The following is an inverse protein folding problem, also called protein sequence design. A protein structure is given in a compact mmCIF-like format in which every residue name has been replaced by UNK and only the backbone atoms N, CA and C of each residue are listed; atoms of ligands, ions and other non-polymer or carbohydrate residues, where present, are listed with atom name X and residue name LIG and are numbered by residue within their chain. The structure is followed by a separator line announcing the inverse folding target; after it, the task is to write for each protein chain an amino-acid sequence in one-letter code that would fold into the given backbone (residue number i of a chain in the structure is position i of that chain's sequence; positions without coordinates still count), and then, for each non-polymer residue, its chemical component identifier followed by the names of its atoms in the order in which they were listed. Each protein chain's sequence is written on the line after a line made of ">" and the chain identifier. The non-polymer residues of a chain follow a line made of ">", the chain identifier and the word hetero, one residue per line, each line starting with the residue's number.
data_IF_603582165007
#
_entry.id   IF_603582165007
#
_cell.length_a   1.000
_cell.length_b   1.000
_cell.length_c   1.000
_cell.angle_alpha   90.00
_cell.angle_beta   90.00
_cell.angle_gamma   90.00
#
_symmetry.space_group_name_H-M   'P 1'
#
loop_
_entity.id
_entity.type
_entity.pdbx_description
1 polymer ?
#
# COMPACT_ATOMS: atom_id res chain seq x y z
N UNK A 1 43.09 24.96 24.98
CA UNK A 1 43.10 26.34 25.82
C UNK A 1 42.14 26.72 24.68
N UNK A 2 41.20 27.94 25.44
CA UNK A 2 40.34 28.81 25.19
C UNK A 2 38.83 28.69 24.88
N UNK A 3 38.19 28.76 25.94
CA UNK A 3 36.55 28.73 26.33
C UNK A 3 36.32 29.85 25.49
N UNK A 4 35.20 29.96 24.76
CA UNK A 4 34.34 30.96 24.28
C UNK A 4 33.17 31.29 24.79
N UNK A 5 32.31 31.82 25.60
CA UNK A 5 31.09 31.86 26.21
C UNK A 5 30.40 32.94 25.41
N UNK A 6 29.14 32.32 25.14
CA UNK A 6 28.06 33.18 24.08
C UNK A 6 27.22 33.77 25.35
N UNK A 7 26.77 34.69 25.06
CA UNK A 7 25.75 35.36 25.79
C UNK A 7 24.17 35.46 25.70
N UNK A 8 23.14 34.79 26.47
CA UNK A 8 21.65 34.73 26.34
C UNK A 8 21.37 35.99 26.60
N UNK A 9 20.55 36.44 25.72
CA UNK A 9 19.96 37.69 25.96
C UNK A 9 18.46 37.40 25.96
N UNK A 10 17.66 37.75 27.37
CA UNK A 10 16.53 37.57 27.18
C UNK A 10 15.32 38.77 27.72
N UNK A 11 14.67 38.85 26.63
CA UNK A 11 14.02 39.94 26.33
C UNK A 11 12.55 40.28 26.87
N UNK A 12 12.28 40.54 28.00
CA UNK A 12 10.85 40.99 28.74
C UNK A 12 9.92 41.60 27.91
N UNK A 13 8.81 41.31 27.46
CA UNK A 13 8.15 42.08 26.79
C UNK A 13 6.81 42.73 28.47
N UNK A 14 7.16 44.00 28.78
CA UNK A 14 5.80 44.44 29.61
C UNK A 14 4.47 44.19 28.78
N UNK A 15 3.34 44.13 29.59
CA UNK A 15 2.14 43.93 29.62
C UNK A 15 1.58 45.65 29.78
N UNK A 16 0.91 46.30 29.29
CA UNK A 16 0.57 47.82 29.47
C UNK A 16 -0.84 47.56 29.75
N UNK A 17 -1.35 47.43 30.80
CA UNK A 17 -2.84 47.74 31.08
C UNK A 17 -3.05 49.10 30.95
N UNK A 18 -4.26 49.63 30.58
CA UNK A 18 -5.38 50.69 30.21
C UNK A 18 -6.73 50.71 30.93
N UNK A 19 -6.80 51.05 31.97
CA UNK A 19 -8.48 51.29 32.40
C UNK A 19 -8.41 52.78 32.29
N UNK A 20 -10.12 52.52 31.92
CA UNK A 20 -10.46 53.97 32.15
C UNK A 20 -11.88 54.39 32.05
N UNK A 21 -12.47 54.70 33.47
CA UNK A 21 -13.92 54.41 33.23
C UNK A 21 -14.44 55.56 33.05
N UNK A 22 -15.57 55.02 33.08
CA UNK A 22 -17.44 56.20 34.04
C UNK A 22 -17.54 58.06 33.24
N UNK A 23 -18.72 57.96 33.21
CA UNK A 23 -19.06 59.37 33.09
C UNK A 23 -20.40 59.73 32.25
N UNK A 24 -21.46 60.13 32.62
CA UNK A 24 -22.82 59.87 32.44
C UNK A 24 -23.33 61.00 31.79
N UNK A 25 -24.77 60.73 31.62
CA UNK A 25 -25.80 61.42 31.13
C UNK A 25 -26.32 62.21 29.94
N UNK A 26 -27.38 61.77 29.60
CA UNK A 26 -28.37 62.11 29.14
C UNK A 26 -28.85 63.18 27.51
N UNK A 27 -29.08 63.23 26.70
CA UNK A 27 -30.14 63.75 26.02
C UNK A 27 -30.45 62.85 24.48
N UNK A 28 -31.83 63.00 24.69
CA UNK A 28 -32.71 62.26 23.41
C UNK A 28 -32.69 63.12 21.87
N UNK A 29 -32.23 62.50 21.02
CA UNK A 29 -33.15 63.15 19.68
C UNK A 29 -33.03 62.04 19.09
N UNK A 30 -34.39 61.81 18.37
CA UNK A 30 -34.67 60.69 17.18
C UNK A 30 -33.93 61.01 15.89
N UNK A 31 -33.29 60.14 15.26
CA UNK A 31 -33.78 60.21 13.96
C UNK A 31 -33.17 58.74 12.80
N UNK A 32 -33.78 58.27 11.91
CA UNK A 32 -34.19 56.99 11.62
C UNK A 32 -33.39 56.21 11.12
N UNK A 33 -33.81 54.84 11.90
CA UNK A 33 -33.29 53.68 11.15
C UNK A 33 -32.47 53.12 9.81
N UNK A 34 -31.41 53.62 10.15
CA UNK A 34 -30.83 53.15 8.23
C UNK A 34 -30.72 51.44 8.80
N UNK A 35 -31.30 50.33 8.22
CA UNK A 35 -31.09 49.21 8.41
C UNK A 35 -29.69 49.21 7.30
N UNK A 36 -28.86 48.68 8.33
CA UNK A 36 -27.30 48.13 7.78
C UNK A 36 -27.75 46.96 7.76
N UNK A 37 -28.09 46.31 6.33
CA UNK A 37 -27.96 44.98 5.90
C UNK A 37 -25.72 44.65 5.94
N UNK A 38 -25.91 43.71 6.89
CA UNK A 38 -24.78 43.30 7.45
C UNK A 38 -24.58 41.67 6.32
N UNK A 39 -24.15 42.59 5.40
CA UNK A 39 -23.57 41.31 4.62
C UNK A 39 -22.66 40.89 5.32
N UNK A 40 -22.90 39.36 5.66
CA UNK A 40 -21.90 38.20 6.61
C UNK A 40 -21.21 38.14 5.04
N UNK A 41 -19.95 38.82 5.00
CA UNK A 41 -19.25 38.12 3.69
C UNK A 41 -18.88 36.96 4.64
N UNK A 42 -19.11 35.47 4.25
CA UNK A 42 -18.32 34.35 4.34
C UNK A 42 -17.30 34.27 3.94
N UNK A 43 -16.38 34.42 4.76
CA UNK A 43 -15.09 34.22 4.32
C UNK A 43 -15.17 32.49 3.85
N UNK A 44 -14.56 32.37 2.80
CA UNK A 44 -14.51 31.09 2.78
C UNK A 44 -13.46 30.40 3.25
N UNK A 45 -13.62 30.20 4.49
CA UNK A 45 -12.15 29.30 5.35
C UNK A 45 -11.36 28.27 4.70
N UNK A 46 -10.44 28.12 3.89
CA UNK A 46 -10.13 27.17 3.24
C UNK A 46 -9.46 25.97 4.50
N UNK A 47 -10.50 24.90 4.16
CA UNK A 47 -10.32 23.78 5.35
C UNK A 47 -9.44 22.80 4.73
N UNK A 48 -8.33 22.91 5.93
CA UNK A 48 -6.55 22.39 5.82
C UNK A 48 -7.13 20.68 6.06
N UNK A 49 -6.55 19.79 5.16
CA UNK A 49 -7.08 18.20 5.54
C UNK A 49 -5.54 17.54 5.56
N UNK A 50 -5.03 16.99 6.50
CA UNK A 50 -3.73 15.59 5.71
C UNK A 50 -4.38 14.53 5.44
N UNK A 51 -3.57 13.93 5.37
CA UNK A 51 -3.67 12.52 4.59
C UNK A 51 -2.32 11.80 4.45
N UNK A 52 -2.10 10.36 5.28
CA UNK A 52 -0.92 10.14 5.56
C UNK A 52 -0.96 8.51 4.32
N UNK A 53 0.24 7.99 4.29
CA UNK A 53 -0.20 6.24 3.88
C UNK A 53 1.43 6.37 3.59
N UNK A 54 2.00 4.91 3.19
CA UNK A 54 3.05 4.07 3.22
C UNK A 54 3.75 4.15 1.77
N UNK A 55 2.75 5.05 0.82
CA UNK A 55 3.18 5.32 -0.38
C UNK A 55 4.27 6.58 -0.50
N UNK A 56 5.14 6.33 -1.02
CA UNK A 56 6.81 7.37 -0.70
C UNK A 56 7.36 7.29 -1.91
N UNK A 57 7.69 6.57 -2.96
CA UNK A 57 7.85 7.20 -3.97
C UNK A 57 7.81 8.53 -4.49
N UNK A 58 8.63 9.33 -5.22
CA UNK A 58 8.35 10.89 -6.07
C UNK A 58 7.31 10.67 -6.81
N UNK A 59 7.17 9.63 -7.01
CA UNK A 59 6.26 9.68 -8.53
C UNK A 59 4.55 9.07 -8.00
N UNK A 60 4.58 8.11 -6.49
CA UNK A 60 3.43 7.51 -6.04
C UNK A 60 2.99 8.55 -5.30
N UNK A 61 3.91 9.26 -4.46
CA UNK A 61 3.36 10.46 -3.22
C UNK A 61 2.98 11.34 -3.92
N UNK A 62 3.97 11.91 -5.08
CA UNK A 62 3.34 13.14 -6.12
C UNK A 62 2.62 13.36 -6.51
N UNK A 63 1.80 12.11 -7.33
CA UNK A 63 0.71 11.69 -8.10
C UNK A 63 -0.32 11.92 -6.93
N UNK A 64 -0.05 11.29 -5.71
CA UNK A 64 -1.12 11.27 -4.88
C UNK A 64 -1.51 13.21 -4.33
N UNK A 65 -0.05 13.46 -3.87
CA UNK A 65 -0.33 15.43 -3.81
C UNK A 65 -1.23 15.91 -4.55
N UNK A 66 -1.08 15.90 -6.04
CA UNK A 66 -1.39 16.40 -7.37
C UNK A 66 -2.73 16.32 -7.17
N UNK A 67 -3.36 14.89 -7.09
CA UNK A 67 -4.42 14.78 -7.66
C UNK A 67 -5.64 15.34 -6.36
N UNK A 68 -5.02 15.56 -5.10
CA UNK A 68 -5.77 15.94 -3.51
C UNK A 68 -5.71 17.56 -4.22
N UNK A 69 -4.19 17.80 -4.26
CA UNK A 69 -3.90 19.08 -4.16
C UNK A 69 -5.41 19.90 -5.18
N UNK A 70 -5.23 19.34 -6.36
CA UNK A 70 -6.46 19.41 -7.32
C UNK A 70 -7.67 19.35 -7.24
N UNK A 71 -8.06 17.92 -6.48
CA UNK A 71 -9.19 17.90 -6.04
C UNK A 71 -9.80 18.95 -5.33
N UNK A 72 -8.80 19.49 -3.81
CA UNK A 72 -8.95 20.49 -2.67
C UNK A 72 -9.19 21.94 -3.52
N UNK A 73 -8.49 22.37 -4.28
CA UNK A 73 -8.52 23.75 -4.68
C UNK A 73 -10.10 23.69 -5.60
N UNK A 74 -10.48 22.78 -6.07
CA UNK A 74 -12.39 22.75 -6.56
C UNK A 74 -12.54 22.52 -5.68
N UNK A 75 -12.86 22.07 -4.60
CA UNK A 75 -13.71 22.02 -3.56
C UNK A 75 -13.74 23.12 -2.04
N UNK A 76 -12.60 23.60 -2.43
CA UNK A 76 -11.95 25.20 -0.93
C UNK A 76 -11.37 24.44 -0.16
N UNK A 77 -10.62 23.53 -0.18
CA UNK A 77 -9.69 22.97 0.66
C UNK A 77 -8.04 22.94 0.39
N UNK A 78 -7.26 22.75 1.63
CA UNK A 78 -5.91 22.73 1.18
C UNK A 78 -5.57 20.98 1.85
N UNK A 79 -5.20 20.33 0.60
CA UNK A 79 -4.93 19.14 1.05
C UNK A 79 -3.43 18.66 1.28
N UNK A 80 -2.60 18.02 2.00
CA UNK A 80 -1.59 17.80 2.51
C UNK A 80 -1.44 16.39 2.29
N UNK A 81 -0.54 15.23 1.75
CA UNK A 81 0.02 14.41 1.71
C UNK A 81 1.04 13.73 1.77
N UNK A 82 0.66 13.04 3.03
CA UNK A 82 2.24 12.74 4.14
C UNK A 82 3.00 11.29 3.62
N UNK A 83 3.88 10.75 2.64
CA UNK A 83 4.21 9.59 2.33
C UNK A 83 5.26 8.66 3.74
N UNK A 84 5.00 7.86 4.46
CA UNK A 84 5.75 7.80 5.54
C UNK A 84 6.62 6.11 5.16
N UNK A 85 7.52 6.02 5.20
CA UNK A 85 8.48 4.60 5.14
C UNK A 85 7.99 3.39 6.01
N UNK A 86 7.75 4.28 7.74
CA UNK A 86 7.37 3.81 8.70
C UNK A 86 5.90 3.98 9.40
N UNK A 87 5.21 4.15 7.63
CA UNK A 87 4.13 4.31 8.73
C UNK A 87 3.19 3.57 9.47
N UNK A 88 3.20 2.46 9.48
CA UNK A 88 2.84 1.28 10.23
C UNK A 88 2.92 1.29 11.23
N UNK A 89 4.23 1.82 12.02
CA UNK A 89 4.49 2.34 13.34
C UNK A 89 3.93 3.57 14.10
N UNK A 90 4.28 4.78 12.76
CA UNK A 90 3.62 5.81 13.09
C UNK A 90 2.33 6.33 13.55
N UNK A 91 1.37 5.68 12.47
CA UNK A 91 0.18 6.28 12.67
C UNK A 91 -0.30 5.97 13.99
N UNK A 92 0.13 4.27 14.60
CA UNK A 92 -0.15 3.82 16.37
C UNK A 92 -0.01 5.13 17.56
N UNK A 93 1.71 5.71 17.00
CA UNK A 93 2.00 6.68 18.13
C UNK A 93 1.15 7.99 17.87
N UNK A 94 0.23 8.52 16.66
CA UNK A 94 0.06 9.90 16.18
C UNK A 94 -1.59 9.37 16.87
N UNK A 95 -2.12 8.48 17.01
CA UNK A 95 -3.51 7.95 17.55
C UNK A 95 -3.30 7.84 19.11
N UNK A 96 -2.13 7.60 19.27
CA UNK A 96 -2.22 7.06 20.77
C UNK A 96 -2.02 8.43 21.73
N UNK A 97 -1.40 9.02 20.76
CA UNK A 97 -1.04 10.90 21.18
C UNK A 97 -1.94 11.89 21.06
N UNK A 98 -3.22 11.11 20.53
CA UNK A 98 -4.22 12.31 20.13
C UNK A 98 -4.41 13.35 19.34
N UNK A 99 -3.30 12.81 18.15
CA UNK A 99 -3.11 13.77 17.14
C UNK A 99 -3.11 12.91 15.59
N UNK A 100 -4.04 12.73 15.77
CA UNK A 100 -4.09 11.72 14.11
C UNK A 100 -3.96 12.46 12.70
N UNK A 101 -4.09 12.25 12.02
CA UNK A 101 -4.02 12.75 10.45
C UNK A 101 -5.85 12.98 10.41
N UNK A 102 -6.48 13.41 9.14
CA UNK A 102 -7.65 13.54 8.84
C UNK A 102 -8.08 12.53 8.44
N UNK A 103 -7.40 11.94 6.83
CA UNK A 103 -7.47 10.16 6.69
C UNK A 103 -5.92 9.55 6.49
N UNK A 104 -6.49 8.33 6.31
CA UNK A 104 -5.24 7.52 6.14
C UNK A 104 -5.57 6.72 5.77
N UNK A 105 -4.09 6.11 4.71
CA UNK A 105 -3.93 5.09 3.34
C UNK A 105 -4.10 3.61 4.45
N UNK A 106 -4.49 2.74 4.16
CA UNK A 106 -4.49 1.66 4.67
C UNK A 106 -4.06 0.55 3.62
N UNK A 107 -3.11 -0.19 3.82
CA UNK A 107 -2.88 -1.16 2.84
C UNK A 107 -3.30 -2.62 3.17
N UNK A 108 -3.53 -2.89 5.05
CA UNK A 108 -3.67 -3.75 6.01
C UNK A 108 -5.84 -3.96 6.26
N UNK A 109 -6.45 -4.16 5.71
CA UNK A 109 -7.79 -4.66 5.84
C UNK A 109 -8.03 -4.88 7.97
N UNK A 110 -7.08 -5.60 8.08
CA UNK A 110 -6.99 -6.23 9.58
C UNK A 110 -6.77 -5.16 10.51
N UNK A 111 -5.26 -4.27 10.36
CA UNK A 111 -5.16 -3.10 10.72
C UNK A 111 -5.99 -1.92 10.49
N UNK A 112 -7.13 -1.63 9.98
CA UNK A 112 -8.16 -1.08 9.88
C UNK A 112 -9.22 -1.48 11.17
N UNK A 113 -9.71 -3.00 10.44
CA UNK A 113 -10.92 -2.95 11.35
C UNK A 113 -9.61 -2.85 12.63
N UNK A 114 -8.79 -3.14 13.52
CA UNK A 114 -7.97 -3.39 14.64
C UNK A 114 -8.49 -1.95 15.28
N UNK A 115 -8.37 -0.31 14.16
CA UNK A 115 -8.90 1.06 14.51
C UNK A 115 -9.84 1.08 14.48
N UNK A 116 -10.85 0.74 13.48
CA UNK A 116 -12.23 0.48 14.25
C UNK A 116 -12.37 0.13 15.31
N UNK A 117 -12.11 -0.84 15.71
CA UNK A 117 -12.96 -1.70 16.87
C UNK A 117 -12.42 -0.78 18.00
N UNK A 118 -11.04 -0.10 18.05
CA UNK A 118 -10.46 0.83 18.93
C UNK A 118 -11.00 1.94 18.46
N UNK A 119 -12.25 2.25 18.21
CA UNK A 119 -12.98 3.72 17.98
C UNK A 119 -11.92 4.69 17.47
N UNK A 120 -10.45 4.34 16.81
CA UNK A 120 -10.10 5.59 16.41
C UNK A 120 -10.45 6.24 15.26
N UNK A 121 -11.13 5.19 14.09
CA UNK A 121 -11.38 5.45 12.97
C UNK A 121 -12.79 6.05 13.48
N UNK A 122 -13.59 6.73 12.18
CA UNK A 122 -15.14 7.04 12.61
C UNK A 122 -15.65 6.40 10.91
N UNK A 123 -17.05 5.96 11.30
CA UNK A 123 -17.59 5.04 10.15
C UNK A 123 -17.98 5.96 9.13
N UNK A 124 -18.03 5.64 7.81
CA UNK A 124 -18.50 6.27 6.66
C UNK A 124 -20.04 6.78 7.10
N UNK A 125 -20.19 8.20 6.47
CA UNK A 125 -21.46 8.58 6.44
C UNK A 125 -22.26 8.10 5.00
N UNK A 126 -23.47 7.76 5.42
CA UNK A 126 -24.44 7.09 4.07
C UNK A 126 -24.28 7.58 3.20
N UNK A 127 -24.41 9.08 3.01
CA UNK A 127 -24.24 8.97 1.56
C UNK A 127 -22.66 9.26 0.82
N UNK A 128 -21.36 9.19 1.54
CA UNK A 128 -20.10 8.61 1.33
C UNK A 128 -20.15 7.30 1.03
N UNK A 129 -20.67 6.67 1.73
CA UNK A 129 -20.77 4.93 1.57
C UNK A 129 -21.67 4.82 0.41
N UNK A 130 -22.52 5.13 -0.08
CA UNK A 130 -23.58 5.12 -1.57
C UNK A 130 -22.25 5.65 -2.78
N UNK A 131 -21.66 6.68 -1.96
CA UNK A 131 -20.57 7.70 -3.55
C UNK A 131 -19.58 6.54 -3.90
N UNK A 132 -19.26 5.33 -3.12
CA UNK A 132 -18.14 4.62 -3.39
C UNK A 132 -18.77 3.64 -4.43
N UNK A 133 -17.70 3.67 -5.69
CA UNK A 133 -17.80 2.93 -7.40
C UNK A 133 -16.81 1.95 -7.45
N UNK A 134 -17.23 0.75 -6.19
CA UNK A 134 -16.07 -0.08 -6.23
C UNK A 134 -17.19 -1.66 -6.06
N UNK A 135 -17.31 -2.69 -6.48
CA UNK A 135 -18.04 -3.87 -6.29
C UNK A 135 -18.45 -3.94 -4.77
N UNK A 136 -18.88 -4.65 -4.24
CA UNK A 136 -19.59 -4.91 -2.94
C UNK A 136 -18.39 -6.11 -2.45
N UNK A 137 -17.65 -6.83 -3.21
CA UNK A 137 -16.22 -7.63 -2.79
C UNK A 137 -14.91 -6.84 -2.59
N UNK A 138 -14.85 -5.78 -2.75
CA UNK A 138 -13.79 -4.82 -2.85
C UNK A 138 -14.06 -3.73 -1.27
N UNK A 139 -15.76 -3.75 -1.07
CA UNK A 139 -15.87 -3.19 -0.33
C UNK A 139 -16.08 -3.78 0.73
N UNK A 140 -15.96 -5.09 1.15
CA UNK A 140 -16.07 -5.93 2.20
C UNK A 140 -14.33 -5.84 2.91
N UNK A 141 -13.59 -5.33 2.57
CA UNK A 141 -12.08 -4.94 3.17
C UNK A 141 -12.53 -3.93 3.55
N UNK A 142 -13.40 -2.80 3.74
CA UNK A 142 -13.29 -1.74 4.44
C UNK A 142 -14.76 -1.82 5.71
N UNK A 143 -14.79 -2.70 5.76
CA UNK A 143 -16.54 -3.32 6.47
C UNK A 143 -16.43 -3.78 8.05
N UNK A 144 -16.51 -3.17 8.54
CA UNK A 144 -16.26 -4.05 10.50
C UNK A 144 -17.37 -4.20 10.88
N UNK A 145 -18.32 -5.23 11.25
CA UNK A 145 -19.13 -5.83 11.42
C UNK A 145 -20.42 -5.39 11.15
N UNK A 146 -20.17 -5.18 9.93
CA UNK A 146 -21.48 -4.59 9.05
C UNK A 146 -21.34 -3.01 8.70
N UNK A 147 -20.84 -2.08 9.47
CA UNK A 147 -20.73 -1.10 9.35
C UNK A 147 -19.06 -0.41 8.37
N UNK A 148 -19.84 0.26 7.59
CA UNK A 148 -18.54 0.73 6.54
C UNK A 148 -17.49 1.75 7.35
N UNK A 149 -16.29 1.55 6.79
CA UNK A 149 -15.09 2.42 7.76
C UNK A 149 -14.35 2.60 6.32
N UNK A 150 -13.92 1.98 5.75
CA UNK A 150 -12.83 2.01 4.74
C UNK A 150 -13.37 1.93 3.15
N UNK A 151 -12.62 3.29 2.68
CA UNK A 151 -13.03 3.05 0.90
C UNK A 151 -11.96 2.88 0.40
N UNK A 152 -12.27 1.59 -0.60
CA UNK A 152 -11.17 1.02 -1.20
C UNK A 152 -10.88 1.95 -2.61
N UNK A 153 -9.52 2.48 -2.57
CA UNK A 153 -8.92 3.17 -3.55
C UNK A 153 -7.61 2.97 -4.56
N UNK A 154 -7.01 1.36 -3.97
CA UNK A 154 -5.85 1.07 -4.79
C UNK A 154 -6.15 -0.11 -5.49
N UNK A 155 -6.09 -1.08 -5.93
CA UNK A 155 -6.54 -2.90 -6.37
C UNK A 155 -4.69 -3.31 -6.75
N UNK A 156 -4.56 -4.12 -6.82
CA UNK A 156 -2.68 -4.75 -6.61
C UNK A 156 -3.27 -6.12 -7.18
N UNK A 157 -2.62 -6.47 -8.36
CA UNK A 157 -2.21 -8.04 -8.73
C UNK A 157 -1.12 -8.46 -8.44
N UNK A 158 -0.91 -9.51 -7.53
CA UNK A 158 0.38 -10.24 -6.99
C UNK A 158 1.00 -11.59 -7.26
N UNK A 159 0.61 -11.68 -8.34
CA UNK A 159 0.92 -13.50 -8.62
C UNK A 159 1.48 -12.83 -10.02
N UNK A 160 2.18 -12.18 -9.91
CA UNK A 160 3.13 -12.08 -11.28
C UNK A 160 4.13 -12.31 -11.16
N UNK A 161 5.59 -12.57 -12.12
CA UNK A 161 6.32 -12.85 -11.88
C UNK A 161 7.31 -11.71 -13.14
N UNK A 162 8.09 -10.94 -12.78
CA UNK A 162 8.67 -9.91 -14.07
C UNK A 162 9.81 -10.90 -14.43
N UNK A 163 10.44 -10.22 -15.64
CA UNK A 163 11.49 -10.87 -16.51
C UNK A 163 11.72 -10.49 -17.79
N UNK A 164 12.58 -10.64 -18.35
CA UNK A 164 13.45 -10.34 -19.43
C UNK A 164 12.87 -11.72 -20.85
N UNK A 165 12.12 -10.99 -21.59
CA UNK A 165 11.15 -12.01 -22.89
C UNK A 165 13.12 -12.10 -23.55
N UNK A 166 13.64 -10.76 -24.27
CA UNK A 166 15.00 -11.05 -24.73
C UNK A 166 15.84 -11.77 -24.27
N UNK A 167 16.39 -11.54 -22.88
CA UNK A 167 17.21 -12.62 -22.25
C UNK A 167 16.78 -14.25 -21.84
N UNK A 168 15.36 -14.25 -21.73
CA UNK A 168 14.79 -15.71 -22.24
C UNK A 168 15.23 -16.27 -23.11
N UNK A 169 15.30 -15.74 -24.79
CA UNK A 169 15.33 -16.30 -25.68
C UNK A 169 16.46 -16.44 -26.07
N UNK A 170 17.38 -15.54 -25.78
CA UNK A 170 18.87 -15.91 -26.06
C UNK A 170 19.68 -16.73 -25.40
N UNK A 171 19.21 -17.29 -24.05
CA UNK A 171 19.76 -18.35 -23.29
C UNK A 171 19.13 -19.45 -23.75
N UNK A 172 17.73 -19.79 -24.24
CA UNK A 172 16.83 -20.68 -24.29
C UNK A 172 16.26 -20.98 -23.37
N UNK A 173 15.87 -19.90 -22.21
CA UNK A 173 14.71 -20.33 -21.49
C UNK A 173 13.44 -20.30 -21.91
N UNK A 174 12.57 -20.61 -21.40
CA UNK A 174 10.88 -20.61 -21.52
C UNK A 174 9.92 -19.81 -20.53
N UNK A 175 9.09 -19.45 -20.79
CA UNK A 175 8.82 -18.97 -19.64
C UNK A 175 7.48 -20.41 -19.34
N UNK A 176 7.91 -20.72 -17.54
CA UNK A 176 7.05 -22.06 -16.81
C UNK A 176 5.87 -22.10 -16.84
N UNK A 177 5.22 -22.59 -17.49
CA UNK A 177 3.77 -23.15 -17.02
C UNK A 177 3.34 -23.99 -15.70
N UNK A 178 3.92 -25.01 -15.19
CA UNK A 178 3.99 -25.17 -13.66
C UNK A 178 4.73 -24.98 -12.89
N UNK A 179 4.87 -24.85 -11.40
CA UNK A 179 5.93 -24.39 -10.44
C UNK A 179 6.65 -25.50 -10.28
N UNK A 180 6.61 -26.87 -10.74
CA UNK A 180 7.88 -27.82 -11.00
C UNK A 180 8.99 -27.68 -11.97
N UNK A 181 8.06 -26.75 -13.27
CA UNK A 181 9.40 -26.17 -14.27
C UNK A 181 9.63 -24.70 -14.12
N UNK A 182 9.26 -24.20 -13.23
CA UNK A 182 9.69 -22.95 -12.14
C UNK A 182 10.91 -23.38 -11.75
N UNK A 183 10.51 -23.69 -10.93
CA UNK A 183 11.70 -24.80 -10.04
C UNK A 183 13.08 -25.23 -10.96
N UNK A 184 12.69 -26.02 -11.57
CA UNK A 184 13.73 -26.33 -12.31
C UNK A 184 14.19 -25.32 -13.41
N UNK A 185 13.53 -24.50 -14.01
CA UNK A 185 14.21 -22.98 -14.61
C UNK A 185 15.22 -22.72 -13.75
N UNK A 186 14.74 -22.59 -12.19
CA UNK A 186 15.67 -21.52 -11.26
C UNK A 186 17.00 -22.67 -11.34
N UNK A 187 17.08 -24.00 -11.08
CA UNK A 187 17.97 -24.72 -11.10
C UNK A 187 18.88 -24.61 -12.22
N UNK A 188 18.29 -24.51 -13.60
CA UNK A 188 19.29 -24.46 -14.73
C UNK A 188 20.15 -23.65 -15.21
N UNK A 189 19.21 -22.13 -14.55
CA UNK A 189 20.19 -21.14 -14.24
C UNK A 189 21.17 -20.80 -13.49
N UNK A 190 20.55 -21.31 -12.16
CA UNK A 190 21.85 -21.48 -11.18
C UNK A 190 22.69 -22.31 -11.22
N UNK A 191 22.15 -23.75 -12.21
CA UNK A 191 23.47 -24.52 -12.90
C UNK A 191 24.32 -23.82 -14.23
N UNK A 192 23.81 -22.89 -14.79
CA UNK A 192 24.66 -22.07 -15.51
C UNK A 192 25.69 -21.17 -15.29
N UNK A 193 25.52 -20.74 -14.41
CA UNK A 193 25.92 -20.21 -13.53
C UNK A 193 25.46 -18.48 -14.53
N UNK A 194 26.76 -17.12 -13.44
CA UNK A 194 26.85 -16.01 -13.87
C UNK A 194 25.83 -15.22 -13.10
N UNK A 195 24.91 -15.05 -14.34
CA UNK A 195 23.23 -14.12 -13.50
C UNK A 195 23.08 -15.09 -12.07
N UNK A 196 22.10 -14.47 -11.50
CA UNK A 196 20.82 -15.23 -10.81
C UNK A 196 19.84 -15.68 -11.72
N UNK A 197 18.87 -16.46 -10.38
CA UNK A 197 17.52 -16.81 -10.84
C UNK A 197 16.80 -15.84 -10.54
N UNK A 198 16.57 -15.27 -9.59
CA UNK A 198 15.73 -14.46 -8.48
C UNK A 198 16.61 -13.35 -8.45
N UNK A 199 16.03 -11.98 -8.48
CA UNK A 199 15.95 -10.71 -7.59
C UNK A 199 15.18 -10.87 -6.31
N UNK A 200 15.52 -10.73 -5.06
CA UNK A 200 14.64 -10.45 -4.00
C UNK A 200 15.59 -9.43 -2.80
N UNK A 201 14.72 -9.13 -2.17
CA UNK A 201 14.82 -8.11 -0.87
C UNK A 201 13.85 -7.87 -0.56
N UNK A 202 13.60 -8.14 0.59
CA UNK A 202 12.61 -7.91 1.64
C UNK A 202 12.93 -6.60 2.90
N UNK A 203 13.40 -6.08 2.62
CA UNK A 203 14.03 -4.41 3.79
C UNK A 203 12.84 -3.32 3.18
N UNK A 204 12.26 -3.05 3.87
CA UNK A 204 11.32 -2.18 4.58
C UNK A 204 10.88 -1.30 5.26
N UNK A 205 11.72 -0.80 6.17
CA UNK A 205 11.40 -0.46 7.22
C UNK A 205 10.65 -0.80 8.36
N UNK A 206 10.06 -0.37 8.96
CA UNK A 206 9.18 -1.28 9.57
C UNK A 206 8.39 -2.34 9.19
N UNK A 207 7.82 -2.55 8.31
CA UNK A 207 7.39 -3.71 7.16
C UNK A 207 8.10 -4.73 6.90
N UNK A 208 9.60 -4.62 7.45
CA UNK A 208 10.40 -5.64 6.42
C UNK A 208 10.01 -7.24 6.85
N UNK A 209 9.68 -7.71 5.59
CA UNK A 209 9.28 -9.28 5.62
C UNK A 209 7.87 -9.31 4.81
N UNK A 210 7.01 -8.21 5.11
CA UNK A 210 5.98 -8.21 3.62
C UNK A 210 5.89 -9.21 2.57
N UNK A 211 7.08 -8.93 1.26
CA UNK A 211 7.45 -9.82 0.35
C UNK A 211 8.06 -11.34 0.44
N UNK A 212 8.45 -11.36 1.66
CA UNK A 212 7.99 -13.25 1.77
C UNK A 212 6.74 -13.52 2.45
N UNK A 213 6.16 -12.53 2.96
CA UNK A 213 4.50 -13.41 3.49
C UNK A 213 4.18 -13.51 2.14
N UNK A 214 4.46 -12.48 1.19
CA UNK A 214 3.45 -12.43 -0.40
C UNK A 214 3.60 -13.74 -1.04
N UNK A 215 5.00 -14.06 -0.71
CA UNK A 215 5.57 -15.20 -1.61
C UNK A 215 4.75 -16.77 -0.68
N UNK A 216 4.80 -16.50 0.67
CA UNK A 216 4.30 -17.50 1.51
C UNK A 216 2.77 -17.60 1.24
N UNK A 217 1.76 -16.55 1.17
CA UNK A 217 0.37 -16.60 0.50
C UNK A 217 0.19 -17.03 -0.91
N UNK A 218 1.09 -16.82 -1.76
CA UNK A 218 0.87 -17.47 -3.43
C UNK A 218 1.17 -19.18 -2.98
N UNK A 219 2.13 -19.50 -2.61
CA UNK A 219 2.21 -21.11 -1.93
C UNK A 219 1.05 -21.77 -1.47
N UNK A 220 0.69 -21.27 -0.16
CA UNK A 220 -0.49 -21.54 0.44
C UNK A 220 -1.59 -21.41 -0.38
N UNK A 221 -1.74 -20.23 -1.21
CA UNK A 221 -3.51 -20.31 -2.15
C UNK A 221 -2.82 -21.39 -3.17
N UNK A 222 -2.09 -21.87 -3.87
CA UNK A 222 -1.90 -22.78 -4.62
C UNK A 222 -1.40 -23.75 -4.31
N UNK A 223 -1.09 -24.10 -3.10
CA UNK A 223 -0.20 -25.71 -2.90
C UNK A 223 -2.34 -26.49 -1.88
N UNK A 224 -2.57 -25.49 -1.32
CA UNK A 224 -3.48 -26.26 -0.61
C UNK A 224 -5.61 -25.86 -0.20
N UNK A 225 -5.14 -25.17 -1.51
CA UNK A 225 -6.11 -24.19 -2.09
C UNK A 225 -7.08 -22.73 -1.34
N UNK A 226 -8.12 -22.27 -2.03
CA UNK A 226 -8.96 -21.34 -1.31
C UNK A 226 -9.27 -21.71 0.28
N UNK A 227 -9.96 -22.40 0.48
CA UNK A 227 -10.83 -23.00 1.40
C UNK A 227 -9.75 -22.77 3.24
N UNK A 228 -8.71 -23.63 2.62
CA UNK A 228 -7.37 -23.56 3.67
C UNK A 228 -6.88 -21.95 4.03
N UNK A 229 -6.64 -21.50 2.58
CA UNK A 229 -6.57 -20.09 2.64
C UNK A 229 -7.02 -18.90 3.97
N UNK A 230 -8.60 -19.29 3.59
CA UNK A 230 -9.49 -18.59 4.19
C UNK A 230 -9.56 -19.09 5.65
N UNK A 231 -9.00 -20.42 6.40
CA UNK A 231 -9.35 -20.46 7.55
C UNK A 231 -8.20 -20.22 7.75
N UNK A 232 -6.95 -20.27 7.34
CA UNK A 232 -5.34 -19.49 7.72
C UNK A 232 -5.59 -18.13 7.99
N UNK A 233 -6.13 -17.21 7.49
CA UNK A 233 -6.26 -15.90 7.56
C UNK A 233 -7.25 -16.04 8.81
N UNK A 234 -8.94 -16.66 8.88
CA UNK A 234 -9.52 -16.40 9.66
C UNK A 234 -8.25 -16.87 11.26
N UNK A 235 -7.37 -17.49 11.34
CA UNK A 235 -7.14 -17.87 12.58
C UNK A 235 -7.44 -19.53 12.74
N UNK A 236 -8.50 -19.93 12.02
CA UNK A 236 -8.63 -21.58 12.26
C UNK A 236 -7.77 -22.85 12.01
N UNK A 237 -7.08 -22.32 10.81
CA UNK A 237 -6.01 -23.14 10.37
C UNK A 237 -4.74 -22.11 10.91
N UNK A 238 -3.80 -22.72 11.81
CA UNK A 238 -2.52 -22.46 12.42
C UNK A 238 -1.30 -22.81 11.21
N UNK A 239 -0.42 -21.69 11.78
CA UNK A 239 1.35 -21.58 10.89
C UNK A 239 1.65 -22.94 11.38
N UNK A 240 1.69 -23.29 12.08
CA UNK A 240 2.57 -25.28 12.57
C UNK A 240 1.51 -25.97 11.74
N UNK A 241 0.49 -25.49 11.13
CA UNK A 241 -0.29 -27.07 10.75
C UNK A 241 0.81 -26.85 9.40
N UNK A 242 0.73 -28.52 8.89
CA UNK A 242 1.85 -28.94 8.02
C UNK A 242 1.64 -28.73 6.44
N UNK A 243 0.18 -27.92 6.28
CA UNK A 243 0.30 -27.10 4.88
C UNK A 243 0.69 -25.98 4.43
N UNK A 244 0.43 -24.93 5.71
CA UNK A 244 1.45 -23.78 5.90
C UNK A 244 2.71 -24.16 5.73
N UNK A 245 3.55 -24.70 7.23
CA UNK A 245 4.68 -24.90 7.28
C UNK A 245 5.30 -25.10 5.86
N UNK A 246 4.46 -26.38 5.18
CA UNK A 246 5.16 -26.48 3.40
C UNK A 246 4.87 -25.15 2.64
N UNK A 247 3.91 -24.55 2.75
CA UNK A 247 4.32 -23.29 2.15
C UNK A 247 5.07 -22.25 2.42
N UNK A 248 5.55 -21.79 3.73
CA UNK A 248 6.71 -21.52 4.17
C UNK A 248 8.40 -21.94 3.69
N UNK A 249 8.07 -23.30 4.18
CA UNK A 249 9.57 -24.10 3.74
C UNK A 249 9.86 -23.67 2.15
N UNK A 250 8.71 -23.67 0.99
CA UNK A 250 8.93 -23.93 -0.45
C UNK A 250 9.81 -22.68 -0.75
N UNK A 251 9.09 -21.63 -0.08
CA UNK A 251 9.87 -20.26 -0.21
C UNK A 251 11.59 -20.16 0.29
N UNK A 252 11.80 -21.02 1.16
CA UNK A 252 13.26 -20.84 1.55
C UNK A 252 13.78 -21.65 1.10
N UNK A 253 12.86 -22.88 0.45
CA UNK A 253 14.10 -23.64 -0.73
C UNK A 253 14.38 -23.15 -1.92
N UNK A 254 13.41 -21.92 -2.30
CA UNK A 254 14.26 -21.67 -3.37
C UNK A 254 14.83 -20.22 -3.60
N UNK A 255 14.53 -19.86 -1.82
CA UNK A 255 15.77 -18.59 -1.76
C UNK A 255 17.24 -18.78 -1.19
N UNK A 256 17.97 -19.68 -1.87
CA UNK A 256 19.40 -20.12 -1.61
C UNK A 256 20.05 -18.36 -1.84
N UNK A 257 21.43 -18.66 -1.61
CA UNK A 257 22.27 -17.22 -2.08
C UNK A 257 23.08 -18.17 -3.54
N UNK A 258 22.69 -19.25 -4.11
CA UNK A 258 22.87 -19.51 -5.50
C UNK A 258 21.73 -19.40 -6.04
N UNK A 259 20.68 -18.63 -5.93
CA UNK A 259 19.46 -18.42 -6.41
C UNK A 259 19.07 -17.34 -6.77
N UNK A 260 19.49 -16.65 -5.87
CA UNK A 260 18.73 -14.99 -5.28
C UNK A 260 20.15 -14.33 -5.58
N UNK A 261 19.84 -13.48 -6.24
CA UNK A 261 20.65 -11.64 -6.49
C UNK A 261 19.89 -11.00 -5.26
N UNK A 262 21.01 -10.86 -3.98
CA UNK A 262 20.22 -9.70 -3.02
C UNK A 262 21.74 -8.52 -3.43
N UNK A 263 20.85 -7.11 -3.61
CA UNK A 263 21.86 -6.31 -4.24
C UNK A 263 22.13 -5.47 -2.74
N UNK A 264 22.04 -5.70 -1.40
CA UNK A 264 22.84 -5.23 -0.18
C UNK A 264 23.61 -6.44 0.62
N UNK A 265 24.05 -7.26 -0.58
CA UNK A 265 24.72 -8.48 0.14
C UNK A 265 23.48 -9.84 0.92
N UNK A 266 22.77 -9.60 1.44
CA UNK A 266 21.45 -10.78 1.98
C UNK A 266 19.95 -9.98 1.39
N UNK A 267 19.25 -11.00 1.63
CA UNK A 267 17.93 -10.90 1.22
C UNK A 267 17.11 -9.68 2.14
N UNK A 268 17.70 -10.14 3.33
CA UNK A 268 16.94 -9.35 4.31
C UNK A 268 17.24 -7.47 4.52
N UNK A 269 18.47 -7.62 4.29
CA UNK A 269 19.30 -6.14 4.09
C UNK A 269 18.68 -5.26 2.54
N UNK A 270 18.43 -6.21 1.49
CA UNK A 270 18.02 -5.85 0.02
C UNK A 270 16.78 -4.86 0.24
N UNK A 271 16.52 -3.72 0.06
CA UNK A 271 15.08 -3.17 -0.15
C UNK A 271 14.44 -3.76 -1.44
N UNK A 272 13.27 -3.89 -1.06
CA UNK A 272 12.22 -4.32 -2.27
C UNK A 272 12.29 -3.45 -3.26
N UNK A 273 12.34 -2.58 -3.06
CA UNK A 273 12.43 -1.83 -4.38
C UNK A 273 13.54 -1.62 -4.98
N UNK A 274 14.88 -2.33 -4.60
CA UNK A 274 16.02 -2.18 -5.40
C UNK A 274 16.56 -3.36 -6.03
N UNK A 275 15.49 -4.23 -6.43
CA UNK A 275 14.98 -4.96 -7.43
C UNK A 275 15.17 -4.67 -8.62
N UNK A 276 14.82 -3.38 -9.40
CA UNK A 276 14.21 -3.59 -10.50
C UNK A 276 15.39 -2.82 -11.52
N UNK A 277 16.46 -2.41 -10.89
CA UNK A 277 17.30 -1.99 -12.10
C UNK A 277 18.47 -2.95 -12.11
N UNK A 278 18.70 -4.29 -11.31
CA UNK A 278 19.62 -5.68 -11.37
C UNK A 278 18.13 -6.56 -12.48
N UNK A 279 17.30 -6.46 -12.36
CA UNK A 279 16.32 -6.84 -13.29
C UNK A 279 16.79 -6.57 -14.92
N UNK A 280 16.95 -5.51 -15.10
CA UNK A 280 17.00 -4.78 -16.49
C UNK A 280 18.40 -4.67 -16.81
N UNK A 281 19.22 -4.99 -15.57
CA UNK A 281 20.96 -4.57 -16.03
C UNK A 281 21.12 -6.34 -16.23
N UNK A 282 20.25 -7.00 -16.01
CA UNK A 282 20.56 -9.14 -16.24
C UNK A 282 21.60 -9.40 -15.10
N UNK A 283 21.48 -8.83 -13.94
CA UNK A 283 21.89 -9.42 -12.43
C UNK A 283 21.27 -10.66 -12.04
N UNK A 284 19.78 -10.78 -12.36
CA UNK A 284 18.75 -11.78 -12.15
C UNK A 284 18.37 -12.21 -13.41
N UNK A 285 17.20 -13.17 -13.55
CA UNK A 285 16.18 -13.57 -15.00
C UNK A 285 15.39 -12.82 -14.13
N UNK A 286 14.31 -13.24 -13.10
CA UNK A 286 13.33 -13.01 -12.74
C UNK A 286 12.73 -12.29 -11.19
N UNK A 287 11.93 -11.59 -11.63
CA UNK A 287 11.33 -10.87 -10.26
C UNK A 287 9.83 -11.15 -9.35
N UNK A 288 9.38 -12.26 -8.75
CA UNK A 288 8.27 -12.29 -8.17
C UNK A 288 7.64 -10.68 -7.45
N UNK A 289 6.54 -9.81 -8.26
CA UNK A 289 6.26 -9.01 -7.07
C UNK A 289 4.92 -8.33 -7.93
N UNK A 290 3.97 -7.80 -7.00
CA UNK A 290 2.52 -7.27 -7.50
C UNK A 290 2.96 -6.32 -8.90
N UNK A 291 1.51 -5.92 -8.92
CA UNK A 291 1.41 -5.30 -10.94
C UNK A 291 2.29 -3.47 -10.50
N UNK A 292 2.02 -3.10 -8.80
CA UNK A 292 2.79 -1.57 -8.61
C UNK A 292 4.08 -1.71 -8.78
N UNK A 293 5.20 -2.78 -8.81
CA UNK A 293 6.21 -2.85 -9.13
C UNK A 293 6.86 -2.17 -10.12
N UNK A 294 5.98 -1.97 -11.39
CA UNK A 294 6.52 -1.07 -12.64
C UNK A 294 6.45 0.09 -11.92
N UNK A 295 6.54 0.65 -10.99
CA UNK A 295 6.81 2.38 -10.71
C UNK A 295 8.50 1.98 -9.73
N UNK A 296 8.78 0.77 -9.98
CA UNK A 296 10.11 0.49 -9.04
C UNK A 296 11.33 0.11 -9.82
N UNK A 297 10.76 0.46 -11.24
CA UNK A 297 11.69 -0.28 -12.56
C UNK A 297 12.18 0.84 -13.37
N UNK A 298 13.38 0.82 -13.87
CA UNK A 298 14.09 2.02 -14.16
C UNK A 298 13.19 2.65 -15.29
N UNK A 299 13.48 4.40 -15.03
CA UNK A 299 12.06 4.96 -16.11
C UNK A 299 12.98 4.60 -17.56
N UNK A 300 12.37 4.63 -18.74
CA UNK A 300 12.00 4.68 -19.98
C UNK A 300 12.57 3.19 -20.48
N UNK A 301 12.35 2.36 -19.65
CA UNK A 301 12.01 0.66 -19.93
C UNK A 301 10.43 0.09 -20.53
N UNK A 302 10.95 -0.44 -21.41
CA UNK A 302 9.71 -0.43 -22.05
C UNK A 302 8.81 -2.09 -21.91
N UNK A 303 7.60 -1.95 -21.94
CA UNK A 303 7.18 -3.07 -21.19
C UNK A 303 6.11 -3.78 -21.96
N UNK A 304 5.62 -5.24 -22.38
CA UNK A 304 4.65 -5.85 -22.38
C UNK A 304 5.10 -6.99 -23.78
N UNK A 305 3.73 -7.31 -24.08
CA UNK A 305 3.39 -8.27 -24.92
C UNK A 305 4.59 -9.08 -26.01
N UNK A 306 5.64 -9.54 -24.98
CA UNK A 306 6.88 -10.15 -25.00
C UNK A 306 8.01 -9.71 -25.81
N UNK A 307 7.76 -7.98 -26.49
CA UNK A 307 8.39 -7.37 -27.25
C UNK A 307 9.21 -6.39 -26.06
N UNK A 308 9.06 -6.36 -25.22
CA UNK A 308 9.28 -5.17 -23.86
C UNK A 308 10.86 -6.08 -23.87
N UNK A 309 11.45 -5.07 -22.58
CA UNK A 309 12.22 -5.42 -22.14
C UNK A 309 11.92 -6.18 -20.98
N UNK A 310 11.25 -5.52 -20.73
CA UNK A 310 10.47 -6.44 -19.49
C UNK A 310 8.88 -6.50 -19.35
N UNK A 311 8.68 -8.17 -19.23
CA UNK A 311 7.19 -8.38 -19.05
C UNK A 311 7.13 -9.30 -18.21
N UNK A 312 5.55 -9.38 -18.31
CA UNK A 312 5.45 -10.70 -17.04
C UNK A 312 4.73 -11.73 -17.52
N UNK A 313 4.93 -12.75 -16.48
CA UNK A 313 4.35 -13.80 -16.63
C UNK A 313 3.06 -14.39 -15.19
N UNK A 314 2.10 -14.71 -15.18
CA UNK A 314 1.57 -15.40 -14.03
C UNK A 314 2.45 -15.99 -13.27
N UNK A 315 2.34 -16.36 -11.76
CA UNK A 315 3.10 -16.93 -11.39
C UNK A 315 2.34 -18.73 -11.54
N UNK A 316 3.17 -19.68 -11.32
CA UNK A 316 3.03 -21.09 -12.24
C UNK A 316 2.06 -21.61 -11.21
N UNK A 317 1.64 -22.84 -12.45
CA UNK A 317 0.09 -23.16 -11.55
C UNK A 317 0.86 -24.37 -10.52
N UNK A 318 0.25 -25.14 -9.80
CA UNK A 318 0.61 -26.07 -8.64
C UNK A 318 -0.59 -27.27 -8.84
N UNK A 319 -2.01 -26.55 -9.00
CA UNK A 319 -2.95 -27.88 -9.17
C UNK A 319 -3.99 -27.80 -10.29
N UNK A 320 -3.74 -26.86 -11.43
CA UNK A 320 -4.66 -26.56 -12.11
C UNK A 320 -5.57 -25.44 -11.83
N UNK A 321 -6.04 -24.83 -11.00
CA UNK A 321 -6.34 -23.86 -10.51
C UNK A 321 -6.38 -22.56 -10.71
N UNK A 322 -4.97 -22.27 -11.31
CA UNK A 322 -4.96 -20.45 -11.61
C UNK A 322 -5.04 -19.65 -10.47
N UNK A 323 -4.89 -19.91 -9.34
CA UNK A 323 -5.55 -18.50 -8.28
C UNK A 323 -4.89 -17.57 -8.52
N UNK A 324 -5.70 -16.33 -8.15
CA UNK A 324 -5.29 -15.55 -7.97
C UNK A 324 -4.99 -14.15 -6.66
N UNK A 325 -3.54 -14.01 -6.41
CA UNK A 325 -3.50 -13.49 -5.16
C UNK A 325 -3.60 -11.68 -5.27
N UNK A 326 -4.12 -11.20 -4.80
CA UNK A 326 -4.75 -9.93 -4.61
C UNK A 326 -4.27 -8.73 -3.77
N UNK A 327 -4.26 -7.40 -3.73
CA UNK A 327 -3.97 -6.77 -3.04
C UNK A 327 -4.84 -5.73 -3.10
N UNK A 328 -4.79 -3.89 -2.43
CA UNK A 328 -4.93 -3.08 -2.06
C UNK A 328 -5.15 -2.06 -1.09
N UNK A 329 -5.38 -0.87 -1.56
CA UNK A 329 -5.21 -0.31 -0.37
C UNK A 329 -6.73 0.63 0.03
N UNK A 330 -7.07 0.82 0.97
CA UNK A 330 -8.52 1.49 2.02
C UNK A 330 -7.74 3.02 2.21
N UNK A 331 -8.55 3.96 1.87
CA UNK A 331 -8.73 5.09 3.20
C UNK A 331 -9.49 4.94 4.03
N UNK A 332 -9.25 5.66 5.30
CA UNK A 332 -10.15 5.53 6.22
C UNK A 332 -9.58 6.95 7.29
N UNK A 333 -11.38 7.44 7.74
CA UNK A 333 -10.83 8.66 8.11
C UNK A 333 -11.00 8.78 10.09
N UNK A 334 -10.26 9.81 10.43
CA UNK A 334 -10.26 10.25 12.02
C UNK A 334 -11.51 10.91 12.26
N UNK A 335 -11.97 11.64 11.54
CA UNK A 335 -13.37 12.55 11.61
C UNK A 335 -14.16 12.68 11.24
N UNK A 336 -14.98 13.16 11.14
CA UNK A 336 -16.63 12.99 10.07
C UNK A 336 -17.12 14.24 9.71
N UNK A 337 -16.13 15.28 9.72
CA UNK A 337 -16.04 16.33 9.08
C UNK A 337 -16.41 16.55 7.51
N UNK A 338 -17.54 17.32 7.51
CA UNK A 338 -18.47 17.48 6.14
C UNK A 338 -16.89 17.33 4.89
N UNK A 339 -16.13 18.03 5.04
CA UNK A 339 -14.92 18.09 3.94
C UNK A 339 -14.22 17.23 3.74
N UNK A 340 -13.76 16.14 4.66
CA UNK A 340 -13.08 14.48 5.29
C UNK A 340 -14.05 13.73 4.27
N UNK A 341 -15.08 13.70 4.58
CA UNK A 341 -16.68 12.91 4.31
C UNK A 341 -16.40 13.37 2.39
N UNK A 342 -16.63 14.23 2.26
CA UNK A 342 -16.72 14.67 0.34
C UNK A 342 -15.41 14.15 0.15
N UNK A 343 -13.95 14.26 0.74
CA UNK A 343 -12.92 13.78 -0.04
C UNK A 343 -12.73 11.87 0.31
N UNK A 344 -13.24 11.55 1.01
CA UNK A 344 -13.50 9.69 1.29
C UNK A 344 -14.18 9.15 0.06
N UNK A 345 -15.46 9.97 -0.42
CA UNK A 345 -16.30 9.75 -1.89
C UNK A 345 -15.42 9.52 -2.47
N UNK A 346 -14.79 10.91 -3.09
CA UNK A 346 -13.67 10.87 -4.16
C UNK A 346 -13.25 10.11 -4.14
N UNK A 347 -11.80 9.56 -2.87
CA UNK A 347 -11.31 8.76 -2.81
C UNK A 347 -11.58 6.97 -3.88
N UNK A 348 -13.12 6.86 -3.28
CA UNK A 348 -13.83 5.52 -3.85
C UNK A 348 -14.35 5.80 -5.06
N UNK A 349 -13.76 6.65 -6.10
CA UNK A 349 -14.77 7.11 -7.26
C UNK A 349 -13.66 6.50 -8.16
N UNK A 350 -14.18 6.64 -10.18
CA UNK A 350 -13.76 6.56 -10.80
C UNK A 350 -12.79 7.59 -11.22
N UNK A 351 -13.63 8.81 -10.94
CA UNK A 351 -12.52 10.37 -11.32
C UNK A 351 -11.27 10.27 -10.63
N UNK A 352 -11.43 9.94 -9.24
CA UNK A 352 -10.11 9.77 -8.79
C UNK A 352 -8.96 8.63 -9.19
N UNK A 353 -9.50 7.79 -9.67
CA UNK A 353 -9.21 6.29 -10.89
C UNK A 353 -8.45 7.04 -11.28
N UNK A 354 -8.77 7.56 -12.26
CA UNK A 354 -8.39 8.22 -13.83
C UNK A 354 -7.34 8.92 -13.69
N UNK A 355 -7.57 9.97 -12.76
CA UNK A 355 -6.88 11.17 -12.45
C UNK A 355 -5.38 10.51 -12.16
N UNK A 356 -5.69 9.38 -10.83
CA UNK A 356 -4.44 9.18 -9.94
C UNK A 356 -3.61 8.01 -11.25
N UNK A 357 -4.66 7.33 -12.03
CA UNK A 357 -3.41 6.45 -13.22
C UNK A 357 -2.78 7.36 -14.11
N UNK A 358 -3.42 8.15 -14.30
CA UNK A 358 -2.52 9.75 -15.59
C UNK A 358 -1.51 10.43 -15.09
N UNK A 359 -1.55 10.97 -13.57
CA UNK A 359 -0.70 11.70 -13.05
C UNK A 359 0.54 10.69 -12.77
N UNK A 360 0.25 9.45 -12.13
CA UNK A 360 1.57 8.97 -12.20
C UNK A 360 1.99 8.22 -13.27
N UNK A 361 1.40 8.09 -14.12
CA UNK A 361 2.16 7.44 -15.49
C UNK A 361 2.45 8.60 -16.09
N UNK A 362 2.10 9.69 -16.37
CA UNK A 362 2.94 11.24 -16.29
C UNK A 362 4.17 11.17 -15.77
N UNK A 363 4.41 11.21 -14.47
CA UNK A 363 5.43 11.28 -13.53
C UNK A 363 6.35 10.37 -13.97
N UNK A 364 6.04 8.81 -14.03
CA UNK A 364 7.02 8.02 -14.41
C UNK A 364 7.48 8.19 -15.40
N UNK A 365 6.95 9.17 -16.73
CA UNK A 365 7.81 9.31 -17.95
C UNK A 365 6.94 9.38 -19.10
N UNK A 366 5.58 9.71 -19.13
CA UNK A 366 4.55 9.97 -19.67
C UNK A 366 3.53 9.09 -20.25
N UNK A 367 3.12 9.27 -21.38
CA UNK A 367 2.17 8.62 -21.83
C UNK A 367 2.59 7.18 -22.51
N UNK A 368 2.11 5.98 -21.65
CA UNK A 368 2.08 4.71 -21.90
C UNK A 368 3.29 4.07 -21.22
N UNK A 369 3.64 5.36 -20.10
CA UNK A 369 4.48 4.36 -18.94
C UNK A 369 3.73 3.54 -18.12
N UNK A 370 4.05 2.36 -17.76
CA UNK A 370 3.15 1.52 -16.40
C UNK A 370 3.56 2.76 -15.17
N UNK A 371 2.25 2.88 -15.35
CA UNK A 371 2.34 3.92 -13.69
C UNK A 371 2.51 2.97 -12.33
N UNK A 372 2.36 1.75 -12.26
CA UNK A 372 2.31 0.86 -10.90
C UNK A 372 1.18 1.19 -9.84
N UNK A 373 0.09 1.91 -10.67
CA UNK A 373 -1.32 2.11 -9.57
C UNK A 373 -2.78 1.59 -11.04
N UNK A 374 -3.35 0.40 -10.15
CA UNK A 374 -4.04 -0.10 -10.35
C UNK A 374 -5.63 0.64 -9.78
N UNK A 375 -7.09 0.62 -10.11
CA UNK A 375 -7.87 0.41 -9.26
C UNK A 375 -9.14 -0.58 -10.41
N UNK A 376 -9.74 -1.20 -9.51
CA UNK A 376 -11.24 -2.10 -9.80
C UNK A 376 -12.69 -1.20 -9.33
N UNK A 377 -12.15 0.49 -9.41
CA UNK A 377 -13.07 0.84 -9.51
C UNK A 377 -14.39 0.93 -10.87
N UNK A 378 -15.71 1.17 -10.21
CA UNK A 378 -16.18 0.62 -11.53
C UNK A 378 -16.72 1.74 -12.35
N UNK A 379 -16.72 1.83 -13.60
CA UNK A 379 -17.01 3.26 -14.15
C UNK A 379 -16.01 4.29 -14.94
N UNK A 380 -15.16 3.85 -14.63
CA UNK A 380 -13.58 4.24 -14.97
C UNK A 380 -13.65 4.12 -16.44
N UNK A 381 -12.98 4.85 -17.40
CA UNK A 381 -11.73 4.67 -18.73
C UNK A 381 -11.07 3.77 -18.28
N UNK A 382 -11.06 2.34 -19.14
CA UNK A 382 -9.46 1.42 -19.36
C UNK A 382 -8.77 2.64 -20.65
N UNK A 383 -9.50 3.00 -20.95
CA UNK A 383 -7.67 3.67 -21.72
C UNK A 383 -6.97 4.65 -21.28
N UNK A 384 -6.90 5.37 -20.35
CA UNK A 384 -6.03 5.53 -18.99
C UNK A 384 -4.95 4.72 -18.60
N UNK A 385 -5.39 3.58 -19.03
CA UNK A 385 -4.56 2.33 -18.62
C UNK A 385 -3.61 1.83 -19.73
N UNK A 386 -2.45 0.92 -19.69
CA UNK A 386 -1.71 0.83 -20.88
C UNK A 386 -2.18 -0.93 -20.97
N UNK A 387 -1.94 -1.24 -22.49
CA UNK A 387 -2.33 -2.63 -22.68
C UNK A 387 -1.98 -3.75 -21.19
N UNK A 388 -0.85 -3.89 -20.97
CA UNK A 388 -0.25 -4.72 -19.88
C UNK A 388 -1.28 -3.93 -18.91
N UNK A 389 -1.64 -3.08 -18.37
CA UNK A 389 -2.56 -2.73 -17.12
C UNK A 389 -3.45 -3.09 -16.75
N UNK A 390 -4.26 -3.12 -18.60
CA UNK A 390 -5.55 -3.57 -18.95
C UNK A 390 -5.67 -5.22 -18.42
N UNK A 391 -4.94 -5.44 -18.62
CA UNK A 391 -4.26 -6.88 -18.74
C UNK A 391 -4.64 -7.72 -17.19
N UNK A 392 -3.92 -7.00 -16.64
CA UNK A 392 -3.78 -7.31 -14.89
C UNK A 392 -5.33 -6.94 -14.77
N UNK A 393 -6.07 -5.60 -14.27
CA UNK A 393 -7.44 -5.44 -14.63
C UNK A 393 -8.06 -6.49 -14.83
N UNK A 394 -8.09 -6.87 -16.07
CA UNK A 394 -8.87 -8.19 -17.14
C UNK A 394 -8.78 -9.49 -16.23
N UNK A 395 -7.48 -9.42 -15.35
CA UNK A 395 -7.21 -11.05 -14.30
C UNK A 395 -8.00 -10.68 -13.02
N UNK A 396 -7.86 -9.59 -12.54
CA UNK A 396 -8.73 -9.17 -11.40
C UNK A 396 -9.61 -10.04 -11.43
N UNK A 397 -10.60 -9.30 -12.39
CA UNK A 397 -11.88 -9.13 -12.79
C UNK A 397 -12.44 -10.46 -12.79
N UNK A 398 -12.22 -11.74 -13.75
CA UNK A 398 -12.42 -12.58 -14.42
C UNK A 398 -11.55 -13.65 -13.88
N UNK A 399 -10.96 -13.70 -12.96
CA UNK A 399 -10.61 -14.87 -12.63
C UNK A 399 -11.32 -15.66 -11.24
N UNK A 400 -11.35 -16.75 -11.26
CA UNK A 400 -12.68 -17.57 -10.60
C UNK A 400 -12.26 -17.41 -9.56
N UNK A 401 -11.26 -17.91 -8.95
CA UNK A 401 -10.36 -17.45 -7.53
C UNK A 401 -9.35 -16.56 -7.39
N UNK A 402 -10.09 -15.41 -6.46
CA UNK A 402 -9.02 -14.51 -6.30
C UNK A 402 -9.29 -14.69 -4.44
N UNK A 403 -7.89 -14.15 -3.78
CA UNK A 403 -7.73 -13.94 -2.26
C UNK A 403 -6.73 -12.66 -2.20
N UNK A 404 -7.67 -11.76 -1.28
CA UNK A 404 -6.54 -10.95 -0.77
C UNK A 404 -5.56 -11.29 0.04
N UNK A 405 -4.56 -10.61 0.16
CA UNK A 405 -3.07 -10.93 0.74
C UNK A 405 -3.29 -11.43 2.52
N UNK A 406 -3.14 -12.60 2.84
CA UNK A 406 -3.46 -13.12 3.64
C UNK A 406 -3.25 -11.99 5.16
N UNK A 407 -1.76 -11.83 4.99
CA UNK A 407 -1.47 -11.15 6.34
C UNK A 407 -1.65 -9.47 6.47
N UNK A 408 -2.43 -8.80 5.65
CA UNK A 408 -2.88 -7.62 5.30
C UNK A 408 -4.38 -7.69 6.17
N UNK A 409 -4.94 -9.35 6.00
CA UNK A 409 -6.40 -9.54 6.19
C UNK A 409 -5.97 -9.99 7.89
N UNK A 410 -5.11 -10.24 7.95
CA UNK A 410 -5.45 -10.99 9.80
C UNK A 410 -5.23 -9.59 10.79
N UNK A 411 -5.00 -10.25 12.06
CA UNK A 411 -4.47 -8.98 13.56
C UNK A 411 -3.75 -8.58 12.70
N UNK A 412 -3.38 -6.99 12.91
CA UNK A 412 -2.54 -6.51 13.00
C UNK A 412 -0.97 -6.96 13.36
N UNK A 413 -1.17 -7.26 14.87
CA UNK A 413 0.17 -7.89 15.37
C UNK A 413 0.74 -9.11 15.01
N UNK A 414 -0.45 -9.72 14.08
CA UNK A 414 -0.03 -11.24 13.55
C UNK A 414 0.32 -11.02 11.93
N UNK A 415 -0.46 -10.50 11.64
CA UNK A 415 -0.26 -10.44 9.82
C UNK A 415 1.47 -9.46 9.67
N UNK A 416 0.52 -8.13 9.75
CA UNK A 416 1.83 -6.82 9.94
C UNK A 416 2.67 -6.69 11.19
N UNK A 417 2.89 -7.88 12.00
CA UNK A 417 3.73 -8.31 13.40
C UNK A 417 4.65 -9.31 12.98
N UNK A 418 3.92 -10.47 14.15
CA UNK A 418 4.77 -11.10 13.72
C UNK A 418 5.19 -12.09 12.74
N UNK A 419 4.57 -12.54 11.93
CA UNK A 419 4.25 -13.10 10.51
C UNK A 419 5.58 -12.36 9.69
N UNK A 420 5.44 -11.00 9.77
CA UNK A 420 6.67 -10.26 8.96
C UNK A 420 8.04 -10.37 9.87
N UNK A 421 7.99 -10.20 10.97
CA UNK A 421 9.57 -10.72 12.03
C UNK A 421 9.97 -11.59 12.00
N UNK A 422 9.05 -12.91 12.30
CA UNK A 422 9.65 -14.43 11.80
C UNK A 422 9.93 -14.63 10.68
N UNK A 423 9.52 -14.43 9.73
CA UNK A 423 9.49 -14.48 7.94
C UNK A 423 11.22 -13.97 8.25
N UNK A 424 11.65 -12.36 8.81
CA UNK A 424 12.94 -11.87 8.68
C UNK A 424 13.61 -12.82 8.88
N UNK A 425 13.45 -13.27 10.57
CA UNK A 425 14.05 -13.97 11.24
C UNK A 425 14.58 -15.32 10.32
N UNK A 426 13.59 -16.06 9.86
CA UNK A 426 13.71 -17.47 8.82
C UNK A 426 14.89 -17.60 7.62
N UNK A 427 14.35 -15.93 7.14
CA UNK A 427 15.12 -15.46 5.88
C UNK A 427 16.63 -15.27 5.95
N UNK A 428 16.51 -14.82 7.18
CA UNK A 428 18.37 -14.64 7.69
C UNK A 428 18.88 -16.17 8.26
N UNK A 429 17.94 -17.01 8.22
CA UNK A 429 18.60 -18.30 8.90
C UNK A 429 18.73 -18.60 10.71
N UNK A 430 17.97 -17.62 11.49
CA UNK A 430 17.98 -17.37 12.69
C UNK A 430 17.25 -18.61 13.30
N UNK A 431 16.12 -18.42 13.14
CA UNK A 431 15.46 -19.67 13.07
C UNK A 431 15.08 -20.47 12.01
N UNK A 432 14.31 -21.60 12.50
CA UNK A 432 13.25 -22.72 11.43
C UNK A 432 12.25 -22.54 11.32
N UNK A 433 11.26 -22.95 10.02
CA UNK A 433 10.16 -23.15 9.92
C UNK A 433 9.60 -23.15 10.95
N UNK A 434 9.38 -24.54 11.71
CA UNK A 434 8.93 -24.96 13.19
C UNK A 434 8.38 -23.83 14.19
N UNK A 435 10.10 -23.33 14.41
CA UNK A 435 10.08 -22.08 15.17
C UNK A 435 9.33 -21.00 14.94
N UNK A 436 9.37 -20.71 13.58
CA UNK A 436 8.48 -19.24 13.07
C UNK A 436 7.58 -19.42 13.40
N UNK A 437 6.89 -20.71 12.81
CA UNK A 437 5.62 -20.78 12.69
C UNK A 437 4.51 -20.84 14.27
N UNK A 438 5.46 -21.39 15.53
CA UNK A 438 5.11 -21.43 16.45
C UNK A 438 5.21 -20.16 17.21
N UNK A 439 6.06 -19.39 17.45
CA UNK A 439 6.19 -17.43 17.67
C UNK A 439 4.97 -17.20 16.71
N UNK A 440 4.53 -17.23 15.54
CA UNK A 440 3.63 -16.35 15.15
C UNK A 440 2.26 -17.24 15.08
N UNK A 441 1.78 -18.68 15.48
CA UNK A 441 1.09 -19.13 16.00
C UNK A 441 0.69 -18.32 17.74
N UNK A 442 1.45 -18.28 18.66
CA UNK A 442 1.84 -17.75 19.60
C UNK A 442 1.33 -15.90 19.74
N UNK A 443 0.99 -15.30 18.69
CA UNK A 443 0.74 -13.99 18.70
C UNK A 443 -0.48 -13.18 18.82
N UNK A 444 -1.40 -14.76 17.96
CA UNK A 444 -2.64 -14.67 17.93
C UNK A 444 -3.33 -13.93 19.29
N UNK A 445 -4.38 -12.75 18.97
CA UNK A 445 -5.00 -12.37 20.07
C UNK A 445 -5.68 -13.23 20.59
N UNK A 446 -6.36 -13.74 22.15
CA UNK A 446 -7.24 -14.45 22.84
C UNK A 446 -8.43 -14.03 22.40
N UNK A 447 -9.31 -15.23 21.85
CA UNK A 447 -10.81 -15.20 21.70
C UNK A 447 -11.63 -14.75 22.23
#
# INVERSE_FOLDING_TARGET
>A
MKKTATKVVASLFAFSLIAAACGGSDDAADAPAEESTSEEASSDEIVEITVTGPERSDEEAGAIQQVLGAWGDANGASVTYIGDADWEANINVQVEAGNPPDISIFPQPGKLADFANAGYIVPLSADTDAAIEWADAWKTFGNVDGVQFGVPMKSDLKSLVWYSPARFAADGYTVPETFDDFVALVNDITAAGGSKALCVGIESGQATGWTYTDWVEEMVLRQSGAEVYDQWVAGDAKFSDPAIMKAMQSVIDLWTEDNVYASAGTIAATAFQDNGQPLVDGDCYMHRQASFYSAFIPEGTTFGDGEGEIDVFYFPDINGDAPVLGAGTLAAAFNDSAKVMELMAYLGSAAYAEARQTTQAELKGGNGALSGFLSAAQGQDPSVYTPLEQSFLSVLENAQTVRFDASDLMPADVGAGTFWTEGTSLVNGDIDVATAAANIDASWPEM
#
